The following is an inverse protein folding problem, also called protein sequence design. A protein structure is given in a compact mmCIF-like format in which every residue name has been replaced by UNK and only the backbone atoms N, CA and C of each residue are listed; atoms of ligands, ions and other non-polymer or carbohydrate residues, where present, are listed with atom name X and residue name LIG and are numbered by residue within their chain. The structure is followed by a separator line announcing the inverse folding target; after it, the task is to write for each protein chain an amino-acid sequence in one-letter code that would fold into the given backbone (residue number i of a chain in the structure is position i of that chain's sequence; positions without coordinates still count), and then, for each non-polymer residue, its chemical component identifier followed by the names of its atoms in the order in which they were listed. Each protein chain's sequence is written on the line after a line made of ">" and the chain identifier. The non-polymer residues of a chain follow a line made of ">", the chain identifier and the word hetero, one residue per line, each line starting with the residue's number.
data_IF_816061375028
#
_entry.id   IF_816061375028
#
_cell.length_a   1.000
_cell.length_b   1.000
_cell.length_c   1.000
_cell.angle_alpha   90.00
_cell.angle_beta   90.00
_cell.angle_gamma   90.00
#
_symmetry.space_group_name_H-M   'P 1'
#
loop_
_entity.id
_entity.type
_entity.pdbx_description
1 polymer ?
#
# COMPACT_ATOMS: atom_id res chain seq x y z
N UNK A 1 -0.74 -12.87 -38.34
CA UNK A 1 -1.52 -13.02 -36.70
C UNK A 1 -2.34 -14.12 -36.83
N UNK A 2 -1.37 -14.82 -35.91
CA UNK A 2 -2.08 -16.25 -36.13
C UNK A 2 -3.38 -16.48 -35.18
N UNK A 3 -3.79 -17.59 -35.26
CA UNK A 3 -5.13 -18.48 -34.16
C UNK A 3 -4.79 -18.13 -32.81
N UNK A 4 -3.33 -18.39 -32.53
CA UNK A 4 -3.20 -18.60 -31.11
C UNK A 4 -2.97 -16.83 -30.16
N UNK A 5 -3.07 -15.86 -30.98
CA UNK A 5 -3.05 -14.64 -30.76
C UNK A 5 -4.58 -13.59 -30.49
N UNK A 6 -5.86 -15.06 -31.52
CA UNK A 6 -7.37 -14.61 -31.00
C UNK A 6 -7.89 -15.30 -30.09
N UNK A 7 -7.07 -16.11 -29.99
CA UNK A 7 -7.54 -17.44 -28.62
C UNK A 7 -6.96 -16.86 -27.63
N UNK A 8 -5.57 -16.51 -27.08
CA UNK A 8 -5.59 -15.47 -26.24
C UNK A 8 -5.58 -14.61 -25.61
N UNK A 9 -6.20 -13.43 -26.86
CA UNK A 9 -7.14 -12.62 -26.56
C UNK A 9 -8.81 -12.46 -26.25
N UNK A 10 -9.46 -13.30 -26.63
CA UNK A 10 -10.62 -13.50 -26.57
C UNK A 10 -10.21 -14.27 -24.85
N UNK A 11 -9.75 -15.51 -24.42
CA UNK A 11 -9.71 -15.82 -22.61
C UNK A 11 -8.80 -14.76 -21.73
N UNK A 12 -8.65 -13.73 -22.30
CA UNK A 12 -8.06 -12.20 -21.53
C UNK A 12 -9.11 -11.50 -21.46
N UNK A 13 -10.13 -11.07 -22.21
CA UNK A 13 -11.32 -10.62 -22.59
C UNK A 13 -12.36 -10.95 -21.55
N UNK A 14 -12.39 -12.69 -21.51
CA UNK A 14 -13.51 -13.15 -21.04
C UNK A 14 -12.82 -13.55 -18.90
N UNK A 15 -11.48 -13.64 -18.99
CA UNK A 15 -11.58 -12.87 -17.45
C UNK A 15 -11.47 -11.58 -17.21
N UNK A 16 -10.89 -10.87 -17.85
CA UNK A 16 -11.58 -9.27 -17.62
C UNK A 16 -12.96 -9.41 -17.39
N UNK A 17 -13.64 -9.64 -17.95
CA UNK A 17 -15.26 -9.55 -17.73
C UNK A 17 -15.84 -10.07 -16.57
N UNK A 18 -15.03 -11.14 -15.68
CA UNK A 18 -15.45 -12.01 -14.96
C UNK A 18 -14.89 -11.06 -13.82
N UNK A 19 -13.99 -11.08 -13.58
CA UNK A 19 -13.05 -10.03 -12.31
C UNK A 19 -13.79 -8.51 -12.31
N UNK A 20 -14.48 -8.17 -13.63
CA UNK A 20 -15.03 -6.69 -13.33
C UNK A 20 -16.70 -7.09 -12.89
N UNK A 21 -17.09 -7.99 -12.92
CA UNK A 21 -18.28 -8.68 -12.80
C UNK A 21 -18.30 -8.73 -11.11
N UNK A 22 -17.49 -9.45 -10.46
CA UNK A 22 -16.85 -9.40 -9.26
C UNK A 22 -16.69 -8.24 -8.55
N UNK A 23 -16.07 -7.53 -9.19
CA UNK A 23 -15.76 -6.22 -8.42
C UNK A 23 -17.01 -4.90 -8.41
N UNK A 24 -17.93 -5.16 -9.41
CA UNK A 24 -19.25 -4.58 -9.11
C UNK A 24 -19.88 -5.26 -8.18
N UNK A 25 -20.01 -6.22 -7.83
CA UNK A 25 -20.90 -7.04 -6.95
C UNK A 25 -20.53 -6.45 -5.51
N UNK A 26 -18.97 -6.27 -5.26
CA UNK A 26 -18.57 -6.66 -4.37
C UNK A 26 -18.62 -5.15 -4.05
N UNK A 27 -18.53 -4.03 -4.76
CA UNK A 27 -18.63 -2.66 -4.57
C UNK A 27 -20.10 -2.66 -4.22
N UNK A 28 -21.10 -3.23 -4.34
CA UNK A 28 -22.70 -2.94 -3.59
C UNK A 28 -22.81 -3.88 -2.56
N UNK A 29 -21.63 -4.14 -1.77
CA UNK A 29 -22.04 -4.62 -0.34
C UNK A 29 -21.59 -3.56 0.66
N UNK A 30 -22.14 -2.92 1.61
CA UNK A 30 -22.04 -2.07 2.39
C UNK A 30 -20.43 -1.81 2.62
N UNK A 31 -20.12 -0.94 3.05
CA UNK A 31 -18.71 -0.11 3.80
C UNK A 31 -18.81 -1.04 4.94
N UNK A 32 -17.16 -1.41 5.65
CA UNK A 32 -17.00 -1.86 6.57
C UNK A 32 -17.92 -3.43 6.71
N UNK A 33 -18.22 -3.98 5.73
CA UNK A 33 -18.22 -5.40 5.72
C UNK A 33 -17.21 -6.17 5.55
N UNK A 34 -16.88 -7.40 6.07
CA UNK A 34 -16.12 -8.33 5.62
C UNK A 34 -16.86 -8.95 4.82
N UNK A 35 -15.66 -9.64 4.13
CA UNK A 35 -16.20 -10.98 2.70
C UNK A 35 -15.31 -11.30 2.27
N UNK A 36 -15.90 -12.45 1.44
CA UNK A 36 -14.80 -13.16 0.44
C UNK A 36 -15.24 -13.20 -0.92
N UNK A 37 -14.26 -13.38 -1.51
CA UNK A 37 -13.75 -13.48 -2.88
C UNK A 37 -12.92 -14.20 -3.53
N UNK A 38 -13.03 -14.69 -5.15
CA UNK A 38 -12.29 -15.31 -5.54
C UNK A 38 -10.70 -14.34 -6.14
N UNK A 39 -9.22 -14.78 -5.96
CA UNK A 39 -8.52 -13.94 -6.61
C UNK A 39 -7.56 -14.98 -7.43
N UNK A 40 -7.86 -15.11 -8.09
CA UNK A 40 -6.89 -16.11 -9.04
C UNK A 40 -6.79 -18.17 -8.61
N UNK A 41 -7.91 -18.12 -8.31
CA UNK A 41 -9.07 -19.55 -7.93
C UNK A 41 -8.92 -19.70 -6.96
N UNK A 42 -8.30 -18.75 -5.80
CA UNK A 42 -7.84 -19.41 -4.34
C UNK A 42 -9.11 -17.57 -3.90
N UNK A 43 -9.30 -18.42 -2.36
CA UNK A 43 -10.19 -17.59 -1.41
C UNK A 43 -9.41 -16.28 -0.90
N UNK A 44 -9.59 -15.06 -1.29
CA UNK A 44 -9.44 -13.96 -0.64
C UNK A 44 -10.56 -13.08 0.27
N UNK A 45 -10.19 -12.82 1.80
CA UNK A 45 -10.92 -12.10 2.69
C UNK A 45 -10.49 -10.85 2.23
N UNK A 46 -11.45 -9.87 2.10
CA UNK A 46 -11.36 -8.25 2.34
C UNK A 46 -12.38 -8.07 3.89
N UNK A 47 -11.87 -6.80 4.24
CA UNK A 47 -12.58 -6.21 5.44
C UNK A 47 -13.45 -4.89 5.10
N UNK A 48 -13.27 -4.37 4.24
CA UNK A 48 -13.49 -3.57 3.77
C UNK A 48 -14.15 -3.72 1.55
N UNK A 49 -15.28 -3.49 1.35
CA UNK A 49 -16.12 -3.94 0.25
C UNK A 49 -15.36 -2.58 -0.98
N UNK A 50 -14.89 -1.21 -0.41
CA UNK A 50 -14.71 -0.32 -1.23
C UNK A 50 -13.43 -0.34 -1.78
N UNK A 51 -12.54 -0.19 -0.26
CA UNK A 51 -11.25 -0.53 -0.07
C UNK A 51 -10.57 -1.54 -1.13
N UNK A 52 -11.38 -2.35 -1.04
CA UNK A 52 -10.89 -4.00 -1.78
C UNK A 52 -10.94 -3.47 -3.39
N UNK A 53 -12.37 -3.08 -3.73
CA UNK A 53 -12.56 -2.99 -5.16
C UNK A 53 -11.26 -1.56 -5.77
N UNK A 54 -11.33 -0.61 -4.71
CA UNK A 54 -10.13 0.36 -5.27
C UNK A 54 -8.80 0.04 -5.20
N UNK A 55 -8.32 -0.93 -4.24
CA UNK A 55 -7.08 -1.29 -4.02
C UNK A 55 -6.98 -2.01 -5.44
N UNK A 56 -7.76 -3.23 -5.70
CA UNK A 56 -7.51 -3.98 -6.41
C UNK A 56 -7.19 -3.48 -8.06
N UNK A 57 -8.38 -2.65 -8.55
CA UNK A 57 -7.95 -1.93 -9.47
C UNK A 57 -6.56 -1.08 -9.60
N UNK A 58 -6.27 -0.45 -8.80
CA UNK A 58 -4.87 0.07 -8.95
C UNK A 58 -3.88 -0.76 -8.86
N UNK A 59 -3.95 -2.01 -7.72
CA UNK A 59 -2.58 -2.53 -7.76
C UNK A 59 -2.60 -3.99 -9.26
N UNK A 60 -3.71 -4.31 -9.51
CA UNK A 60 -3.54 -5.42 -10.76
C UNK A 60 -4.05 -4.63 -11.73
N UNK A 61 -5.12 -3.93 -12.27
CA UNK A 61 -5.39 -3.87 -13.41
C UNK A 61 -4.68 -2.36 -13.63
N UNK A 62 -4.14 -1.41 -13.00
CA UNK A 62 -3.71 -0.48 -13.42
C UNK A 62 -1.76 -0.54 -13.31
N UNK A 63 -1.45 -1.30 -12.22
CA UNK A 63 -0.06 -2.36 -12.00
C UNK A 63 0.97 -0.97 -11.27
N UNK A 64 0.06 -0.23 -10.72
CA UNK A 64 1.30 1.17 -9.96
C UNK A 64 2.10 0.63 -9.67
N UNK A 65 2.01 -0.61 -8.64
CA UNK A 65 3.64 -1.21 -8.33
C UNK A 65 4.46 -2.13 -9.35
N UNK A 66 4.25 -2.03 -10.45
CA UNK A 66 5.09 -2.66 -11.13
C UNK A 66 6.92 -1.73 -11.69
N UNK A 67 7.43 -2.27 -11.06
CA UNK A 67 9.05 -1.95 -11.54
C UNK A 67 9.85 -3.32 -12.15
N UNK A 68 11.00 -2.91 -12.81
CA UNK A 68 12.15 -3.80 -13.20
C UNK A 68 13.07 -3.96 -12.18
N UNK A 69 12.91 -4.96 -11.89
CA UNK A 69 13.71 -5.62 -10.63
C UNK A 69 15.65 -5.41 -11.59
N UNK A 70 16.27 -5.03 -9.97
CA UNK A 70 17.51 -4.80 -10.11
C UNK A 70 18.20 -6.35 -9.86
N UNK A 71 19.53 -6.63 -10.55
CA UNK A 71 20.22 -7.87 -10.31
C UNK A 71 21.21 -7.60 -9.29
N UNK A 72 20.37 -8.16 -8.44
CA UNK A 72 21.26 -8.36 -7.32
C UNK A 72 20.77 -7.87 -5.94
N UNK A 73 19.24 -7.37 -6.36
CA UNK A 73 18.06 -6.91 -5.34
C UNK A 73 17.39 -7.76 -5.31
N UNK A 74 16.95 -8.11 -4.39
CA UNK A 74 15.87 -9.00 -3.83
C UNK A 74 14.97 -9.10 -2.73
N UNK A 75 14.82 -8.06 -2.65
CA UNK A 75 14.35 -7.90 -1.04
C UNK A 75 12.70 -6.73 -1.33
N UNK A 76 11.85 -7.01 -0.70
CA UNK A 76 10.66 -6.15 -1.28
C UNK A 76 10.06 -5.67 0.40
N UNK A 77 9.85 -4.32 0.43
CA UNK A 77 9.29 -3.88 1.75
C UNK A 77 7.83 -3.40 1.56
N UNK A 78 6.83 -4.17 2.08
CA UNK A 78 5.60 -3.77 1.99
C UNK A 78 4.88 -3.39 3.08
N UNK A 79 5.49 -1.44 3.18
CA UNK A 79 5.14 -0.91 4.78
C UNK A 79 3.57 -0.59 4.76
N UNK A 80 2.62 -1.22 5.31
CA UNK A 80 1.48 -0.97 5.53
C UNK A 80 0.48 -2.10 4.54
N UNK A 81 0.85 -3.22 4.66
CA UNK A 81 0.54 -4.51 3.82
C UNK A 81 -1.11 -4.34 3.74
N UNK A 82 -1.79 -4.08 4.95
CA UNK A 82 -3.65 -3.51 4.80
C UNK A 82 -3.79 -5.38 4.47
N UNK A 83 -4.89 -5.67 3.96
CA UNK A 83 -5.52 -6.77 3.75
C UNK A 83 -4.70 -7.84 3.19
N UNK A 84 -3.41 -7.21 2.57
CA UNK A 84 -2.33 -8.30 1.66
C UNK A 84 -2.59 -8.26 0.20
N UNK A 85 -3.26 -7.12 -0.65
CA UNK A 85 -3.49 -7.32 -2.36
C UNK A 85 -1.99 -6.83 -2.80
N UNK A 86 -1.31 -5.68 -2.35
CA UNK A 86 0.22 -5.33 -2.64
C UNK A 86 1.06 -6.54 -2.12
N UNK A 87 0.69 -6.86 -1.10
CA UNK A 87 1.88 -8.06 -0.87
C UNK A 87 1.59 -9.45 -1.79
N UNK A 88 0.59 -9.94 -2.19
CA UNK A 88 0.38 -10.66 -3.15
C UNK A 88 0.40 -9.97 -4.47
N UNK A 89 0.11 -8.83 -5.25
CA UNK A 89 1.03 -8.56 -6.51
C UNK A 89 2.54 -8.78 -6.37
N UNK A 90 3.43 -8.42 -5.08
CA UNK A 90 4.52 -8.18 -5.27
C UNK A 90 4.98 -9.86 -5.43
N UNK A 91 4.50 -10.70 -4.54
CA UNK A 91 4.78 -12.21 -4.11
C UNK A 91 4.69 -13.03 -6.05
N UNK A 92 3.92 -12.47 -6.36
CA UNK A 92 3.50 -13.07 -7.85
C UNK A 92 4.08 -12.90 -8.86
N UNK A 93 4.46 -11.19 -9.04
CA UNK A 93 5.12 -10.76 -10.10
C UNK A 93 6.79 -10.85 -9.96
N UNK A 94 7.21 -10.97 -9.01
CA UNK A 94 8.53 -11.17 -8.17
C UNK A 94 8.81 -12.21 -7.09
N UNK A 95 8.19 -13.31 -7.95
CA UNK A 95 8.97 -14.86 -7.04
C UNK A 95 9.77 -14.71 -6.61
N UNK A 96 10.78 -14.66 -7.39
CA UNK A 96 12.56 -14.53 -6.79
C UNK A 96 12.57 -13.40 -5.36
N UNK A 97 11.90 -12.65 -5.03
CA UNK A 97 12.39 -11.61 -3.92
C UNK A 97 11.85 -12.33 -3.11
N UNK A 98 12.27 -11.97 -1.99
CA UNK A 98 11.40 -11.85 -0.33
C UNK A 98 11.24 -11.05 0.01
N UNK A 99 9.05 -10.62 0.42
CA UNK A 99 9.47 -9.65 0.97
C UNK A 99 8.30 -9.64 2.17
N UNK A 100 9.17 -8.62 3.04
CA UNK A 100 8.60 -8.09 4.15
C UNK A 100 7.29 -7.20 4.32
N UNK A 101 5.99 -7.74 4.84
CA UNK A 101 4.72 -7.31 4.89
C UNK A 101 4.43 -6.21 6.20
N UNK A 102 4.34 -5.25 6.41
CA UNK A 102 4.27 -5.16 7.83
C UNK A 102 2.82 -4.38 7.63
N UNK A 103 1.97 -4.58 9.02
CA UNK A 103 0.68 -4.23 9.11
C UNK A 103 0.66 -4.32 10.55
N UNK A 104 0.33 -3.05 11.16
CA UNK A 104 0.39 -2.62 12.57
C UNK A 104 -0.84 -3.30 13.29
N UNK A 105 -2.54 -3.20 12.57
CA UNK A 105 -3.15 -3.22 13.06
C UNK A 105 -3.82 -4.91 13.23
N UNK A 106 -3.70 -4.96 14.79
CA UNK A 106 -3.60 -6.76 15.08
C UNK A 106 -5.16 -7.40 14.18
N UNK A 107 -6.50 -6.79 13.90
CA UNK A 107 -7.43 -7.29 13.24
C UNK A 107 -7.23 -7.60 11.79
N UNK A 108 -6.68 -6.89 11.15
CA UNK A 108 -6.12 -5.92 9.79
C UNK A 108 -5.33 -7.37 9.39
N UNK A 109 -3.85 -7.32 10.06
CA UNK A 109 -2.69 -8.34 10.30
C UNK A 109 -3.51 -10.05 9.99
N UNK A 110 -4.37 -10.02 10.97
CA UNK A 110 -5.30 -11.76 11.22
C UNK A 110 -5.49 -11.55 9.71
N UNK A 111 -6.43 -11.03 8.82
CA UNK A 111 -6.82 -10.84 7.85
C UNK A 111 -5.54 -11.22 6.32
N UNK A 112 -4.73 -10.45 6.90
CA UNK A 112 -3.57 -10.47 6.04
C UNK A 112 -2.95 -12.10 6.14
N UNK A 113 -3.20 -12.44 7.43
CA UNK A 113 -2.34 -13.76 7.55
C UNK A 113 -2.95 -14.91 6.68
N UNK A 114 -4.32 -14.83 7.18
CA UNK A 114 -5.32 -15.51 6.42
C UNK A 114 -5.32 -15.77 4.97
N UNK A 115 -5.06 -14.47 4.41
CA UNK A 115 -5.23 -14.12 2.86
C UNK A 115 -3.82 -14.96 2.45
N UNK A 116 -2.49 -14.70 3.12
CA UNK A 116 -1.00 -15.21 2.77
C UNK A 116 -1.21 -17.15 3.22
N UNK A 117 -1.46 -17.50 4.19
CA UNK A 117 -1.80 -18.65 4.12
C UNK A 117 -2.57 -19.64 3.21
N UNK A 118 -3.40 -18.56 2.69
CA UNK A 118 -4.18 -19.58 1.45
C UNK A 118 -3.92 -19.40 0.48
N UNK A 119 -2.69 -18.46 0.38
CA UNK A 119 -2.36 -18.17 -1.38
C UNK A 119 -1.33 -18.92 -1.43
N UNK A 120 -0.49 -19.65 -0.51
CA UNK A 120 0.84 -20.60 -0.28
C UNK A 120 1.51 -19.92 -0.70
N UNK A 121 2.17 -18.69 -0.65
CA UNK A 121 3.07 -17.62 -0.66
C UNK A 121 4.36 -17.97 0.12
N UNK A 122 5.07 -18.81 -0.46
CA UNK A 122 6.47 -19.11 0.79
C UNK A 122 7.87 -17.63 0.47
N UNK A 123 7.44 -16.87 0.04
CA UNK A 123 8.36 -15.91 -0.34
C UNK A 123 7.99 -14.77 0.77
N UNK A 124 7.18 -14.54 1.46
CA UNK A 124 6.13 -13.64 2.38
C UNK A 124 7.03 -13.44 3.86
N UNK A 125 7.33 -13.04 4.78
CA UNK A 125 7.34 -12.73 6.08
C UNK A 125 6.72 -11.99 6.16
N UNK A 126 5.60 -11.63 7.14
CA UNK A 126 4.60 -11.00 7.98
C UNK A 126 5.13 -10.67 9.20
N UNK A 127 4.85 -9.34 9.47
CA UNK A 127 5.44 -8.50 10.30
C UNK A 127 4.39 -7.78 11.56
N UNK A 128 3.58 -7.97 12.34
CA UNK A 128 2.60 -6.98 12.60
C UNK A 128 3.06 -6.26 13.91
N UNK A 129 3.72 -5.52 12.93
CA UNK A 129 4.76 -4.18 13.45
C UNK A 129 4.06 -2.59 12.09
N UNK A 130 3.75 -2.07 13.67
CA UNK A 130 3.96 -0.88 12.77
C UNK A 130 5.63 0.24 12.13
N UNK A 131 5.60 0.55 11.35
CA UNK A 131 6.62 1.26 10.57
C UNK A 131 7.01 2.81 10.76
N UNK A 132 7.67 2.85 11.72
CA UNK A 132 8.22 4.70 12.29
C UNK A 132 9.71 4.47 12.74
N UNK A 133 9.91 6.23 12.84
CA UNK A 133 11.23 6.62 13.62
C UNK A 133 12.01 5.80 14.60
N UNK A 134 11.55 5.25 15.29
CA UNK A 134 11.97 4.62 16.67
C UNK A 134 10.93 3.50 16.95
N UNK A 135 11.54 2.32 17.53
CA UNK A 135 10.68 1.06 18.45
C UNK A 135 10.61 1.49 19.31
N UNK A 136 9.13 1.65 19.57
CA UNK A 136 8.39 1.54 20.84
C UNK A 136 6.93 1.37 20.87
N UNK A 137 5.63 1.40 22.09
CA UNK A 137 4.77 0.97 21.92
C UNK A 137 4.06 2.57 21.15
N UNK A 138 3.27 1.91 19.81
CA UNK A 138 2.12 3.06 19.79
C UNK A 138 1.20 3.56 19.93
N UNK A 139 0.13 4.44 20.32
CA UNK A 139 -0.91 4.47 20.05
C UNK A 139 -1.81 4.38 18.64
N UNK A 140 -2.37 3.51 18.71
CA UNK A 140 -3.02 3.15 16.95
C UNK A 140 -4.56 3.37 17.09
N UNK A 141 -4.95 4.23 15.95
CA UNK A 141 -6.27 4.40 15.69
C UNK A 141 -6.92 3.88 14.39
N UNK A 142 -7.23 2.68 15.00
CA UNK A 142 -7.68 1.68 13.05
C UNK A 142 -8.91 2.24 13.63
N UNK A 143 -10.13 2.63 11.70
CA UNK A 143 -11.56 2.40 11.59
C UNK A 143 -11.93 0.71 10.68
N UNK A 144 -10.94 -0.13 10.73
CA UNK A 144 -11.47 -1.06 10.37
C UNK A 144 -11.65 -0.77 8.89
N UNK A 145 -11.14 -0.08 8.11
CA UNK A 145 -11.34 0.39 6.76
C UNK A 145 -10.06 0.24 6.15
N UNK A 146 -9.32 1.54 4.99
CA UNK A 146 -8.07 1.96 4.81
C UNK A 146 -6.99 2.22 5.79
N UNK A 147 -7.76 3.32 6.95
CA UNK A 147 -7.21 4.36 7.59
C UNK A 147 -7.17 3.94 8.96
N UNK A 148 -5.98 3.79 9.46
CA UNK A 148 -5.17 3.48 11.09
C UNK A 148 -3.91 4.61 10.80
N UNK A 149 -4.22 5.37 12.12
CA UNK A 149 -2.79 6.20 12.38
C UNK A 149 -2.37 6.08 13.95
N UNK A 150 -1.12 6.28 13.74
CA UNK A 150 -0.79 6.69 14.93
C UNK A 150 -0.53 7.82 15.63
N UNK A 151 -1.02 8.04 17.16
CA UNK A 151 -0.88 9.03 17.59
C UNK A 151 -2.12 10.06 17.26
N UNK A 152 -2.82 9.88 16.22
CA UNK A 152 -3.92 11.16 16.36
C UNK A 152 -4.79 9.77 16.02
N UNK A 153 -6.36 10.08 16.94
CA UNK A 153 -7.77 9.79 16.84
C UNK A 153 -8.66 10.21 15.46
N UNK A 154 -9.38 9.73 15.22
CA UNK A 154 -10.79 10.49 13.97
C UNK A 154 -11.84 11.12 15.17
N UNK A 155 -12.22 11.39 14.53
CA UNK A 155 -13.41 12.32 15.27
C UNK A 155 -14.37 11.29 15.66
N UNK A 156 -14.47 10.14 15.23
CA UNK A 156 -16.01 9.35 15.67
C UNK A 156 -15.06 8.19 15.74
N UNK A 157 -14.14 7.67 16.64
CA UNK A 157 -13.83 6.40 17.29
C UNK A 157 -12.67 6.11 18.44
N UNK A 158 -13.73 4.95 18.81
CA UNK A 158 -12.40 3.80 19.85
C UNK A 158 -11.27 4.49 20.94
N UNK A 159 -11.46 3.81 21.90
CA UNK A 159 -10.19 3.76 22.66
C UNK A 159 -8.38 2.93 21.97
N UNK A 160 -7.81 3.49 21.75
CA UNK A 160 -6.62 2.87 20.98
C UNK A 160 -6.01 1.98 21.38
N UNK A 161 -5.57 1.28 20.30
CA UNK A 161 -4.67 -0.25 20.14
C UNK A 161 -3.28 -0.23 20.66
N UNK A 162 -2.63 -0.59 21.57
CA UNK A 162 -1.28 -0.30 21.46
C UNK A 162 -0.52 -1.34 20.57
N UNK A 163 0.15 -0.91 19.41
CA UNK A 163 0.62 -1.83 18.60
C UNK A 163 2.42 -1.30 18.69
N UNK A 164 3.40 -2.49 18.42
CA UNK A 164 4.89 -2.29 18.81
C UNK A 164 5.12 -1.90 17.10
N UNK A 165 6.01 -0.34 17.16
CA UNK A 165 6.48 -0.19 16.29
C UNK A 165 8.11 -1.01 15.65
N UNK A 166 9.17 -0.65 14.68
CA UNK A 166 10.44 -0.81 14.37
C UNK A 166 10.42 0.09 13.44
N UNK A 167 11.79 0.45 13.72
CA UNK A 167 12.43 1.85 12.84
C UNK A 167 12.67 0.60 11.64
N UNK A 168 11.81 1.81 10.30
CA UNK A 168 12.68 1.21 9.05
C UNK A 168 13.77 2.07 8.15
N UNK A 169 14.62 2.61 9.07
CA UNK A 169 16.07 2.91 8.89
C UNK A 169 17.08 1.77 9.18
N UNK A 170 16.00 0.95 9.97
CA UNK A 170 17.19 -0.63 10.62
C UNK A 170 16.75 -1.38 9.39
N UNK A 171 15.70 -1.44 8.52
CA UNK A 171 15.58 -2.75 7.63
C UNK A 171 15.87 -1.73 6.21
N UNK A 172 16.98 -0.79 5.80
CA UNK A 172 17.25 -0.10 4.56
C UNK A 172 18.90 -0.90 4.62
N UNK A 173 18.74 -1.87 3.59
CA UNK A 173 19.91 -2.16 3.37
C UNK A 173 19.79 -2.37 1.93
N UNK A 174 21.54 -3.17 1.35
CA UNK A 174 21.72 -2.24 -0.39
C UNK A 174 21.24 -3.67 -0.73
N UNK A 175 19.78 -4.44 -0.13
CA UNK A 175 19.48 -5.71 -0.71
C UNK A 175 17.79 -5.51 -1.66
N UNK A 176 17.86 -4.52 -1.27
CA UNK A 176 16.17 -3.46 -1.08
C UNK A 176 16.26 -3.08 -2.62
N UNK A 177 15.23 -3.98 -3.42
CA UNK A 177 14.87 -3.86 -4.57
C UNK A 177 13.57 -2.64 -4.64
N UNK A 178 12.80 -3.24 -3.88
CA UNK A 178 11.91 -1.79 -3.77
C UNK A 178 11.11 -1.99 -2.62
N UNK A 179 10.25 -0.29 -1.79
CA UNK A 179 10.39 -0.17 -0.65
C UNK A 179 8.54 0.45 -1.33
N UNK A 180 7.49 -0.22 -0.55
CA UNK A 180 5.73 0.68 -0.79
C UNK A 180 5.85 1.46 0.88
N UNK A 181 6.26 2.42 0.50
CA UNK A 181 5.73 3.31 2.13
C UNK A 181 3.92 4.29 1.89
N UNK A 182 3.11 3.77 2.40
CA UNK A 182 2.05 3.85 2.58
C UNK A 182 1.33 3.54 3.76
N UNK A 183 1.38 4.33 5.19
CA UNK A 183 1.82 3.96 6.22
C UNK A 183 0.53 5.40 6.83
N UNK A 184 -0.23 5.99 6.36
CA UNK A 184 -1.45 6.80 6.63
C UNK A 184 -1.02 7.62 7.20
N UNK A 185 -0.31 8.78 6.97
CA UNK A 185 0.53 10.69 7.92
C UNK A 185 2.37 10.40 8.08
N UNK A 186 2.95 8.85 8.35
CA UNK A 186 4.00 8.69 8.94
C UNK A 186 4.61 8.57 8.22
N UNK A 187 4.60 8.93 7.12
CA UNK A 187 5.40 9.40 5.51
C UNK A 187 6.48 10.35 5.63
N UNK A 188 6.18 11.47 6.30
CA UNK A 188 6.91 12.44 6.34
C UNK A 188 7.84 12.00 7.90
N UNK A 189 7.59 11.60 8.72
CA UNK A 189 8.06 11.38 9.95
C UNK A 189 9.52 10.64 9.55
N UNK A 190 8.81 9.01 8.80
CA UNK A 190 9.54 7.97 8.34
C UNK A 190 10.83 8.57 7.34
N UNK A 191 10.39 8.81 6.46
CA UNK A 191 11.65 9.26 5.14
C UNK A 191 12.12 10.28 5.80
N UNK A 192 12.22 11.18 6.60
CA UNK A 192 13.07 12.29 6.95
C UNK A 192 14.28 11.26 8.38
N UNK A 193 13.72 10.48 8.91
CA UNK A 193 14.91 9.72 9.52
C UNK A 193 15.85 8.85 8.29
N UNK A 194 15.04 8.32 7.31
CA UNK A 194 15.77 7.13 6.34
C UNK A 194 16.38 8.05 5.47
N UNK A 195 16.58 9.42 5.27
CA UNK A 195 16.79 9.88 4.42
C UNK A 195 18.42 9.67 3.83
N UNK A 196 19.34 9.40 4.87
CA UNK A 196 20.71 8.80 4.55
C UNK A 196 20.78 7.49 3.99
N UNK A 197 19.69 7.02 3.71
CA UNK A 197 20.08 5.50 3.15
C UNK A 197 18.83 5.13 2.12
N UNK A 198 18.25 5.88 1.84
CA UNK A 198 17.58 6.29 0.30
C UNK A 198 18.02 5.69 -0.98
N UNK A 199 19.33 6.13 -1.13
CA UNK A 199 20.11 6.21 -1.89
C UNK A 199 20.47 4.84 -2.19
N UNK A 200 20.65 3.69 -1.87
CA UNK A 200 20.26 2.19 -1.44
C UNK A 200 19.45 1.48 -2.03
N UNK A 201 18.45 1.95 -2.27
CA UNK A 201 16.96 1.31 -2.74
C UNK A 201 17.09 1.03 -4.04
N UNK A 202 16.40 0.13 -4.80
CA UNK A 202 16.14 0.07 -6.09
C UNK A 202 15.24 1.18 -6.71
N UNK A 203 13.79 1.31 -6.69
CA UNK A 203 12.76 2.51 -6.40
C UNK A 203 11.82 1.86 -5.41
N UNK A 204 11.20 2.99 -5.48
CA UNK A 204 10.44 2.94 -3.85
C UNK A 204 9.05 4.24 -4.62
N UNK A 205 8.02 3.89 -3.66
CA UNK A 205 6.86 4.20 -3.80
C UNK A 205 6.44 4.55 -2.34
N UNK A 206 5.68 5.93 -2.15
CA UNK A 206 4.64 6.56 -1.31
C UNK A 206 3.93 7.44 -1.38
N UNK A 207 2.46 7.38 -0.31
CA UNK A 207 1.63 7.96 -0.34
C UNK A 207 1.99 9.06 0.37
N UNK A 208 1.53 10.26 0.35
CA UNK A 208 1.66 11.36 0.86
C UNK A 208 0.61 11.66 1.25
N UNK A 209 0.14 11.75 2.39
CA UNK A 209 -0.79 12.51 3.11
C UNK A 209 -0.84 14.00 3.87
N UNK A 210 -1.64 14.48 3.55
CA UNK A 210 -1.10 15.77 4.46
C UNK A 210 -2.73 16.34 5.15
N UNK A 211 -2.38 16.50 6.63
CA UNK A 211 -3.45 17.14 7.50
C UNK A 211 -3.94 18.35 7.43
N UNK A 212 -4.75 18.41 7.39
CA UNK A 212 -5.62 19.80 6.96
C UNK A 212 -5.26 20.84 8.36
N UNK A 213 -4.81 20.54 9.38
CA UNK A 213 -4.44 21.30 10.40
C UNK A 213 -2.68 21.19 10.43
N UNK A 214 -2.19 20.83 9.66
CA UNK A 214 -0.65 20.88 9.36
C UNK A 214 -0.12 21.69 8.65
N UNK A 215 1.69 22.34 8.40
CA UNK A 215 1.88 22.41 7.78
C UNK A 215 2.27 21.82 6.48
N UNK A 216 2.18 21.58 5.11
CA UNK A 216 2.16 20.86 3.63
C UNK A 216 3.83 20.84 3.88
N UNK A 217 4.16 19.38 3.91
CA UNK A 217 5.82 19.30 3.42
C UNK A 217 6.20 18.12 2.12
N UNK A 218 5.45 18.09 1.40
CA UNK A 218 5.36 17.33 -0.17
C UNK A 218 6.21 18.18 -0.56
N UNK A 219 6.95 19.31 -0.66
CA UNK A 219 8.49 20.09 -1.29
C UNK A 219 9.42 19.49 -0.86
N UNK A 220 9.60 19.22 0.80
CA UNK A 220 10.44 19.14 1.56
C UNK A 220 11.15 17.24 1.63
N UNK A 221 9.62 16.49 1.38
CA UNK A 221 9.46 15.08 0.89
C UNK A 221 10.61 14.90 -0.54
N UNK A 222 9.85 15.67 -1.69
CA UNK A 222 10.67 15.94 -2.89
C UNK A 222 12.01 16.09 -2.88
N UNK A 223 12.51 17.10 -1.97
CA UNK A 223 13.87 17.20 -1.62
C UNK A 223 14.66 16.21 -1.07
N UNK A 224 14.54 15.00 -0.42
CA UNK A 224 15.01 13.86 -0.23
C UNK A 224 14.64 13.20 -0.54
N UNK A 225 13.87 12.93 -2.15
CA UNK A 225 13.50 12.11 -2.82
C UNK A 225 15.29 12.64 -4.39
N UNK A 226 15.15 13.44 -4.30
CA UNK A 226 15.97 14.23 -5.09
C UNK A 226 17.18 13.85 -4.53
N UNK A 227 17.54 13.92 -3.10
CA UNK A 227 18.96 13.98 -2.83
C UNK A 227 19.52 12.75 -2.49
N UNK A 228 18.93 12.14 -2.55
CA UNK A 228 18.56 10.43 -2.52
C UNK A 228 19.28 9.97 -3.84
N UNK A 229 19.32 10.74 -4.78
CA UNK A 229 19.28 10.50 -6.44
C UNK A 229 18.56 9.93 -7.37
N UNK A 230 16.94 9.93 -6.38
CA UNK A 230 15.84 9.43 -7.47
C UNK A 230 15.09 10.69 -8.38
N UNK A 231 14.21 10.31 -9.87
CA UNK A 231 13.52 10.80 -10.07
C UNK A 231 12.50 10.71 -9.81
N UNK A 232 11.67 11.31 -9.36
CA UNK A 232 9.65 11.26 -9.10
C UNK A 232 8.56 11.39 -9.92
N UNK A 233 7.68 10.62 -10.42
CA UNK A 233 6.41 10.93 -11.10
C UNK A 233 5.59 11.02 -10.18
N UNK A 234 4.09 12.06 -10.14
CA UNK A 234 3.21 12.10 -9.11
C UNK A 234 2.11 11.57 -9.78
N UNK A 235 1.17 10.56 -8.72
CA UNK A 235 0.02 11.04 -9.03
C UNK A 235 -1.32 11.31 -8.33
N UNK A 236 -2.18 11.88 -8.13
CA UNK A 236 -3.40 11.90 -7.29
C UNK A 236 -3.78 10.12 -6.76
N UNK A 237 -3.52 10.07 -5.44
CA UNK A 237 -4.82 9.12 -4.91
C UNK A 237 -5.87 9.37 -4.58
N UNK A 238 -6.25 10.56 -4.16
CA UNK A 238 -7.92 10.77 -4.21
C UNK A 238 -7.96 12.19 -5.01
N UNK A 239 -9.28 12.59 -5.24
CA UNK A 239 -8.94 13.72 -6.23
C UNK A 239 -10.41 14.19 -5.92
N UNK A 240 -10.09 15.89 -5.82
CA UNK A 240 -11.55 16.67 -5.44
C UNK A 240 -11.49 17.03 -6.92
N UNK A 241 -13.08 17.37 -7.31
CA UNK A 241 -13.78 17.03 -8.56
C UNK A 241 -13.40 18.41 -9.13
N UNK A 242 -13.74 19.29 -7.55
CA UNK A 242 -13.86 20.74 -7.97
C UNK A 242 -12.81 21.54 -6.75
N UNK A 243 -11.38 21.42 -6.80
CA UNK A 243 -10.70 21.66 -5.76
C UNK A 243 -10.98 22.89 -5.13
N UNK A 244 -11.47 24.32 -5.87
CA UNK A 244 -11.82 25.31 -5.22
C UNK A 244 -13.13 25.62 -4.39
N UNK A 245 -13.83 24.12 -4.66
CA UNK A 245 -15.60 24.21 -4.04
C UNK A 245 -15.43 23.26 -3.36
N UNK A 246 -14.85 22.06 -3.30
CA UNK A 246 -15.05 21.08 -2.94
C UNK A 246 -14.29 20.83 -1.37
N UNK A 247 -14.96 21.01 -0.34
CA UNK A 247 -13.69 21.13 1.07
C UNK A 247 -13.83 19.51 1.90
N UNK A 248 -14.16 18.21 0.64
CA UNK A 248 -14.24 16.69 1.84
C UNK A 248 -13.05 16.66 1.95
N UNK A 249 -12.44 16.09 2.95
CA UNK A 249 -11.65 15.46 3.55
C UNK A 249 -11.56 13.78 3.70
N UNK A 250 -10.57 13.40 2.98
CA UNK A 250 -10.13 11.63 3.09
C UNK A 250 -9.93 11.72 4.43
N UNK A 251 -11.31 10.98 4.84
CA UNK A 251 -11.79 10.59 6.11
C UNK A 251 -11.76 11.33 6.87
N UNK A 252 -12.23 13.04 6.67
CA UNK A 252 -12.35 13.46 7.99
C UNK A 252 -11.27 14.60 8.33
N UNK A 253 -9.59 14.30 7.73
CA UNK A 253 -8.88 14.69 8.34
C UNK A 253 -7.83 14.97 6.99
N UNK A 254 -7.19 14.48 6.18
CA UNK A 254 -6.66 14.89 5.20
C UNK A 254 -7.69 15.79 4.42
N UNK A 255 -6.13 16.71 3.87
CA UNK A 255 -7.32 17.40 2.69
C UNK A 255 -6.19 17.08 1.26
N UNK A 256 -5.15 16.30 1.22
CA UNK A 256 -4.72 16.16 0.22
C UNK A 256 -3.74 14.37 0.27
N UNK A 257 -4.26 13.01 -0.59
CA UNK A 257 -3.45 12.22 -1.04
C UNK A 257 -2.80 12.06 -2.06
N UNK A 258 -1.51 11.69 -1.89
CA UNK A 258 -0.86 11.75 -3.80
C UNK A 258 0.18 10.64 -3.77
N UNK A 259 0.30 9.99 -4.42
CA UNK A 259 1.44 8.79 -4.97
C UNK A 259 2.21 9.31 -5.93
N UNK A 260 3.57 8.77 -5.05
CA UNK A 260 5.00 9.46 -5.45
C UNK A 260 5.37 8.18 -5.41
N UNK A 261 5.97 7.77 -6.92
CA UNK A 261 6.80 7.13 -8.01
C UNK A 261 8.03 7.49 -7.40
N UNK A 262 9.23 6.88 -6.96
CA UNK A 262 10.27 7.16 -6.78
C UNK A 262 11.57 6.06 -7.70
N UNK A 263 11.92 6.03 -8.93
CA UNK A 263 13.31 5.72 -9.63
C UNK A 263 14.31 6.19 -9.77
N UNK A 264 15.23 5.52 -10.32
CA UNK A 264 16.66 5.60 -10.88
C UNK A 264 16.88 6.01 -12.73
N UNK A 265 17.32 6.88 -12.95
CA UNK A 265 17.37 6.88 -14.58
C UNK A 265 18.90 5.66 -14.97
#
# INVERSE_FOLDING_TARGET
>A
MGLRSIVADKIRKSKLTKIEAELERIQKCPRFTPGYTDIFGLQFRFHDSLSFVITYREIFINKIYAFKAIPGKNVILDCGANMGLGTLYFARNYPDHIIYAFEPDPQIYQVLKENIETLNLGNVVLLEKAIWDKEETLAFYGDNGMRSRANTGYLDQSLPTNVESVRLYNYLTSEIDFLKLDIEGAENTVLRDCKDKLQNLGSFFFEYHNDVNQAQTLDQLLAIVKDAGFHYYIKESWTRTSPFADKELIGGVFDMAINVFCYKQ
#
